data_IF_574145605370
#
_entry.id   IF_574145605370
#
_cell.length_a   1.000
_cell.length_b   1.000
_cell.length_c   1.000
_cell.angle_alpha   90.00
_cell.angle_beta   90.00
_cell.angle_gamma   90.00
#
_symmetry.space_group_name_H-M   'P 1'
#
loop_
_entity.id
_entity.type
_entity.pdbx_description
1 polymer ?
#
# COMPACT_ATOMS: atom_id res chain seq x y z
N UNK A 1 -3.16 -33.58 26.68
CA UNK A 1 -3.39 -32.51 25.73
C UNK A 1 -4.98 -31.51 26.34
N UNK A 2 -5.25 -30.27 26.92
CA UNK A 2 -6.58 -29.74 27.18
C UNK A 2 -7.06 -29.61 26.26
N UNK A 3 -8.87 -30.13 25.61
CA UNK A 3 -9.47 -29.35 24.62
C UNK A 3 -9.37 -27.96 24.38
N UNK A 4 -9.50 -27.09 26.07
CA UNK A 4 -9.75 -25.91 25.77
C UNK A 4 -8.19 -24.70 25.85
N UNK A 5 -7.11 -25.71 26.04
CA UNK A 5 -5.53 -25.36 25.09
C UNK A 5 -5.83 -25.07 23.70
N UNK A 6 -6.35 -26.31 23.36
CA UNK A 6 -6.37 -26.26 21.42
C UNK A 6 -6.71 -25.23 20.99
N UNK A 7 -8.40 -24.74 21.49
CA UNK A 7 -9.09 -23.87 21.08
C UNK A 7 -8.46 -22.44 21.74
N UNK A 8 -8.18 -21.98 22.43
CA UNK A 8 -6.83 -20.69 22.42
C UNK A 8 -5.98 -20.88 22.08
N UNK A 9 -5.20 -21.30 21.26
CA UNK A 9 -4.21 -21.61 20.39
C UNK A 9 -4.54 -21.02 19.08
N UNK A 10 -6.05 -22.55 19.09
CA UNK A 10 -6.57 -21.66 17.32
C UNK A 10 -7.11 -20.06 17.45
N UNK A 11 -7.59 -19.78 18.48
CA UNK A 11 -8.15 -18.45 18.66
C UNK A 11 -7.14 -17.39 18.67
N UNK A 12 -6.01 -17.54 18.96
CA UNK A 12 -4.65 -16.82 18.78
C UNK A 12 -3.83 -16.60 17.34
N UNK A 13 -3.97 -17.64 16.47
CA UNK A 13 -3.61 -17.76 15.72
C UNK A 13 -4.60 -17.26 14.20
N UNK A 14 -5.61 -17.39 14.64
CA UNK A 14 -6.57 -16.89 13.84
C UNK A 14 -6.91 -15.18 14.02
N UNK A 15 -6.37 -14.94 14.76
CA UNK A 15 -6.16 -13.03 15.17
C UNK A 15 -5.25 -12.64 13.94
N UNK A 16 -3.90 -13.05 13.84
CA UNK A 16 -3.01 -12.49 12.64
C UNK A 16 -3.45 -12.40 11.33
N UNK A 17 -4.58 -12.56 10.52
CA UNK A 17 -4.27 -12.43 9.41
C UNK A 17 -5.13 -11.49 8.97
N UNK A 18 -4.55 -9.54 9.83
CA UNK A 18 -5.64 -8.52 9.68
C UNK A 18 -4.61 -7.73 9.44
N UNK A 19 -3.11 -8.29 10.03
CA UNK A 19 -2.04 -7.29 9.37
C UNK A 19 -1.05 -7.17 7.74
N UNK A 20 -2.08 -7.32 6.59
CA UNK A 20 -1.67 -7.70 5.56
C UNK A 20 -1.94 -7.23 4.48
N UNK A 21 -3.42 -5.62 5.01
CA UNK A 21 -3.50 -5.43 4.00
C UNK A 21 -2.85 -3.90 3.28
N UNK A 22 -1.66 -3.53 4.29
CA UNK A 22 -0.73 -2.54 3.61
C UNK A 22 0.59 -2.90 3.09
N UNK A 23 0.32 -1.73 1.83
CA UNK A 23 1.63 -1.97 0.68
C UNK A 23 2.12 -0.31 0.26
N UNK A 24 3.31 -1.19 -0.38
CA UNK A 24 3.52 0.18 -0.54
C UNK A 24 3.47 0.76 -2.18
N UNK A 25 2.62 1.57 -2.57
CA UNK A 25 2.51 1.77 -4.23
C UNK A 25 3.87 2.57 -4.53
N UNK A 26 4.03 2.27 -5.80
CA UNK A 26 5.65 2.73 -6.68
C UNK A 26 5.59 2.85 -8.29
N UNK A 27 5.40 3.62 -8.44
CA UNK A 27 5.36 3.60 -10.12
C UNK A 27 6.41 4.99 -10.63
N UNK A 28 5.61 5.39 -12.06
CA UNK A 28 6.61 6.53 -12.74
C UNK A 28 5.24 6.65 -13.75
N UNK A 29 5.00 8.40 -13.65
CA UNK A 29 4.26 9.24 -13.90
C UNK A 29 4.77 9.71 -15.11
N UNK A 30 4.52 9.74 -16.28
CA UNK A 30 5.01 10.12 -18.03
C UNK A 30 3.92 10.93 -18.51
N UNK A 31 4.67 11.90 -18.88
CA UNK A 31 3.32 12.93 -20.25
C UNK A 31 3.37 11.79 -21.29
N UNK A 32 1.75 11.46 -22.08
CA UNK A 32 1.52 10.92 -22.91
C UNK A 32 2.07 10.65 -24.28
N UNK A 33 2.42 11.78 -24.71
CA UNK A 33 2.70 12.38 -26.03
C UNK A 33 4.04 12.37 -25.96
N UNK A 34 4.53 12.43 -24.94
CA UNK A 34 5.98 12.82 -25.41
C UNK A 34 7.08 11.70 -24.25
N UNK A 35 6.20 10.79 -23.95
CA UNK A 35 7.14 9.70 -23.15
C UNK A 35 7.76 10.50 -21.58
N UNK A 36 7.75 11.55 -21.78
CA UNK A 36 8.63 12.23 -21.14
C UNK A 36 8.27 11.83 -19.39
N UNK A 37 9.27 11.72 -18.43
CA UNK A 37 8.45 11.89 -17.18
C UNK A 37 8.55 13.41 -16.53
N UNK A 38 7.17 13.47 -15.70
CA UNK A 38 6.59 14.27 -14.94
C UNK A 38 7.07 14.63 -13.69
N UNK A 39 8.30 15.76 -13.56
CA UNK A 39 8.58 15.87 -12.39
C UNK A 39 7.43 17.04 -11.39
N UNK A 40 7.56 17.24 -10.12
CA UNK A 40 6.59 17.42 -9.14
C UNK A 40 5.39 17.44 -9.44
N UNK A 41 4.65 16.45 -10.29
CA UNK A 41 3.46 15.81 -10.41
C UNK A 41 2.66 15.42 -9.23
N UNK A 42 1.78 15.72 -8.58
CA UNK A 42 1.37 15.31 -7.27
C UNK A 42 0.40 13.74 -7.67
N UNK A 43 0.98 12.63 -7.11
CA UNK A 43 -0.44 11.63 -7.20
C UNK A 43 -1.04 11.20 -6.01
N UNK A 44 -2.10 11.02 -6.26
CA UNK A 44 -3.44 11.32 -5.15
C UNK A 44 -3.99 9.85 -4.68
N UNK A 45 -4.00 8.87 -3.84
CA UNK A 45 -4.81 8.07 -3.29
C UNK A 45 -6.06 8.49 -2.70
N UNK A 46 -7.25 8.47 -3.96
CA UNK A 46 -8.29 8.94 -3.19
C UNK A 46 -8.84 7.98 -2.25
N UNK A 47 -9.40 8.63 -1.11
CA UNK A 47 -10.21 8.52 0.10
C UNK A 47 -9.39 8.07 0.94
N UNK A 48 -7.76 8.06 0.83
CA UNK A 48 -6.87 7.57 2.08
C UNK A 48 -6.73 9.17 2.80
N UNK A 49 -6.06 10.04 1.57
CA UNK A 49 -5.93 11.88 2.37
C UNK A 49 -4.28 11.73 2.04
N UNK A 50 -3.58 10.44 1.12
CA UNK A 50 -2.59 10.01 0.89
C UNK A 50 -1.84 10.89 -0.42
N UNK A 51 -1.06 11.73 -0.41
CA UNK A 51 -0.24 12.24 -1.42
C UNK A 51 1.25 12.26 -1.99
N UNK A 52 1.92 11.69 -2.99
CA UNK A 52 3.16 12.27 -2.86
C UNK A 52 3.49 12.65 -3.98
N UNK A 53 4.25 13.55 -4.68
CA UNK A 53 5.24 14.30 -5.72
C UNK A 53 6.10 12.86 -6.38
N UNK A 54 6.24 13.69 -7.88
CA UNK A 54 6.96 12.83 -8.45
C UNK A 54 8.35 13.28 -8.17
N UNK A 55 9.37 12.42 -8.84
CA UNK A 55 10.94 13.16 -8.51
C UNK A 55 11.18 13.29 -10.02
N UNK A 56 12.89 13.91 -9.84
CA UNK A 56 13.40 14.18 -11.55
C UNK A 56 13.08 13.35 -13.01
N UNK A 57 12.77 11.87 -11.92
CA UNK A 57 12.54 11.16 -13.27
C UNK A 57 10.75 10.21 -13.08
N UNK A 58 10.41 11.21 -12.65
CA UNK A 58 8.93 11.03 -12.68
C UNK A 58 8.35 9.64 -11.24
N UNK A 59 9.28 9.53 -10.98
CA UNK A 59 9.29 8.15 -9.87
C UNK A 59 8.44 8.83 -8.48
N UNK A 60 6.80 8.07 -8.29
CA UNK A 60 6.72 7.93 -6.83
C UNK A 60 6.44 7.24 -6.02
N UNK A 61 7.08 7.54 -4.52
CA UNK A 61 6.20 6.01 -3.99
C UNK A 61 5.39 6.54 -2.73
N UNK A 62 4.26 5.79 -2.54
CA UNK A 62 3.33 6.06 -1.36
C UNK A 62 3.42 5.13 -0.40
N UNK A 63 4.11 4.91 0.96
CA UNK A 63 4.00 4.00 2.08
C UNK A 63 2.28 3.85 2.22
N UNK A 64 2.24 2.56 2.80
CA UNK A 64 0.74 2.69 4.10
C UNK A 64 -0.49 2.68 2.88
N UNK A 65 -0.60 1.85 1.80
CA UNK A 65 -1.79 2.19 0.97
C UNK A 65 -2.43 0.94 1.41
N UNK A 66 -3.62 1.25 1.70
CA UNK A 66 -4.32 0.23 1.78
C UNK A 66 -4.85 -0.66 0.59
N UNK A 67 -4.71 -1.97 0.46
CA UNK A 67 -4.87 -2.77 -0.68
C UNK A 67 -5.98 -3.62 0.09
N UNK A 68 -7.11 -2.53 -0.60
CA UNK A 68 -8.53 -3.17 -1.19
C UNK A 68 -8.66 -4.56 -1.80
N UNK A 69 -8.66 -5.89 -1.99
CA UNK A 69 -8.99 -7.02 -2.43
C UNK A 69 -10.84 -7.22 -3.07
#
# INVERSE_FOLDING_TARGET
MNRKLLFLCLAMLAGQTIFAQRTTLKGVVKDAETEKPLVDAAVVVQGSGQVAATDQNGRFTISDVECRV
#
